data_IF_088451406686
#
_entry.id   IF_088451406686
#
_cell.length_a   1.000
_cell.length_b   1.000
_cell.length_c   1.000
_cell.angle_alpha   90.00
_cell.angle_beta   90.00
_cell.angle_gamma   90.00
#
_symmetry.space_group_name_H-M   'P 1'
#
loop_
_entity.id
_entity.type
_entity.pdbx_description
1 polymer ?
#
# COMPACT_ATOMS: atom_id res chain seq x y z
N UNK A 1 -15.02 9.18 17.97
CA UNK A 1 -15.77 8.74 16.75
C UNK A 1 -15.64 8.14 15.71
N UNK A 2 -14.66 7.64 14.95
CA UNK A 2 -14.58 6.75 13.77
C UNK A 2 -14.55 5.35 14.76
N UNK A 3 -14.38 5.04 15.85
CA UNK A 3 -14.44 3.63 16.72
C UNK A 3 -15.36 3.44 17.11
N UNK A 4 -16.49 4.67 17.63
CA UNK A 4 -17.71 4.27 17.86
C UNK A 4 -18.57 4.24 16.41
N UNK A 5 -18.62 4.94 15.19
CA UNK A 5 -18.70 4.51 13.84
C UNK A 5 -18.04 2.52 13.63
N UNK A 6 -17.42 2.42 13.74
CA UNK A 6 -16.82 1.32 13.45
C UNK A 6 -17.44 0.03 14.60
N UNK A 7 -17.89 -0.07 16.14
CA UNK A 7 -18.53 -0.54 16.76
C UNK A 7 -20.26 -0.61 16.48
N UNK A 8 -20.83 0.44 15.94
CA UNK A 8 -22.00 0.85 15.21
C UNK A 8 -22.46 -0.61 13.69
N UNK A 9 -21.28 0.09 13.34
CA UNK A 9 -21.03 -1.21 12.37
C UNK A 9 -20.67 -1.85 11.59
N UNK A 10 -20.23 -2.89 13.53
CA UNK A 10 -20.08 -4.37 13.70
C UNK A 10 -21.18 -4.99 14.08
N UNK A 11 -22.09 -3.93 14.77
CA UNK A 11 -23.23 -4.47 15.73
C UNK A 11 -24.79 -4.50 14.32
N UNK A 12 -24.70 -3.27 13.55
CA UNK A 12 -25.27 -3.65 12.47
C UNK A 12 -24.95 -4.45 11.42
N UNK A 13 -24.10 -5.14 11.36
CA UNK A 13 -23.52 -6.06 10.24
C UNK A 13 -23.20 -5.25 9.18
N UNK A 14 -22.92 -4.28 9.10
CA UNK A 14 -22.59 -3.69 8.26
C UNK A 14 -21.21 -3.64 7.60
N UNK A 15 -20.53 -4.03 8.28
CA UNK A 15 -19.40 -4.28 8.45
C UNK A 15 -18.40 -5.70 9.19
N UNK A 16 -17.68 -6.08 8.38
CA UNK A 16 -16.99 -7.35 8.82
C UNK A 16 -15.29 -6.87 9.44
N UNK A 17 -15.20 -5.86 9.15
CA UNK A 17 -13.96 -4.97 9.79
C UNK A 17 -14.18 -4.74 10.77
N UNK A 18 -12.55 -5.16 11.78
CA UNK A 18 -12.51 -4.70 13.57
C UNK A 18 -11.46 -3.66 12.90
N UNK A 19 -11.43 -2.42 12.70
CA UNK A 19 -10.26 -1.66 12.47
C UNK A 19 -9.81 -1.03 13.76
N UNK A 20 -8.27 -1.51 14.24
CA UNK A 20 -7.71 -1.63 15.36
C UNK A 20 -6.18 -1.01 15.86
N UNK A 21 -6.02 -0.53 14.10
CA UNK A 21 -4.44 -0.10 13.65
C UNK A 21 -4.93 1.47 13.78
N UNK A 22 -3.71 1.98 14.74
CA UNK A 22 -3.96 3.53 15.00
C UNK A 22 -3.70 4.15 13.76
N UNK A 23 -2.82 3.59 13.31
CA UNK A 23 -2.31 4.70 11.81
C UNK A 23 -3.20 4.46 10.96
N UNK A 24 -4.28 3.81 10.63
CA UNK A 24 -5.70 4.18 9.94
C UNK A 24 -6.38 4.81 10.69
N UNK A 25 -6.30 5.03 11.66
CA UNK A 25 -7.17 6.39 12.56
C UNK A 25 -6.89 7.69 12.36
N UNK A 26 -5.00 7.70 12.20
CA UNK A 26 -4.28 9.40 11.71
C UNK A 26 -5.14 9.62 10.47
N UNK A 27 -5.02 8.85 9.10
CA UNK A 27 -5.23 9.08 8.36
C UNK A 27 -6.93 9.79 7.52
N UNK A 28 -8.21 9.37 8.92
CA UNK A 28 -8.86 9.79 8.95
C UNK A 28 -9.16 11.24 10.13
N UNK A 29 -8.17 11.52 10.80
CA UNK A 29 -7.94 12.27 12.09
C UNK A 29 -7.62 13.72 10.51
N UNK A 30 -6.47 13.22 9.78
CA UNK A 30 -5.74 14.30 8.85
C UNK A 30 -6.84 14.68 7.91
N UNK A 31 -7.78 13.63 7.53
CA UNK A 31 -9.15 13.88 6.59
C UNK A 31 -10.05 14.52 6.77
N UNK A 32 -10.54 14.83 8.12
CA UNK A 32 -11.46 15.77 8.32
C UNK A 32 -10.35 16.90 9.18
N UNK A 33 -9.22 16.93 9.56
CA UNK A 33 -8.44 18.15 9.25
C UNK A 33 -8.55 19.08 8.41
N UNK A 34 -8.31 18.26 7.16
CA UNK A 34 -8.24 19.58 5.73
C UNK A 34 -9.49 19.74 5.35
N UNK A 35 -10.75 18.92 5.50
CA UNK A 35 -12.13 19.86 5.34
C UNK A 35 -12.35 20.89 6.22
N UNK A 36 -11.99 20.93 7.61
CA UNK A 36 -12.43 21.79 8.41
C UNK A 36 -11.49 22.69 8.12
N UNK A 37 -9.61 22.78 8.03
CA UNK A 37 -9.31 24.04 7.14
C UNK A 37 -9.52 24.36 5.82
N UNK A 38 -10.56 23.79 5.38
CA UNK A 38 -11.39 24.30 3.94
C UNK A 38 -12.32 25.28 4.14
N UNK A 39 -13.25 24.23 5.25
CA UNK A 39 -14.81 24.99 5.58
C UNK A 39 -14.82 25.90 6.58
N UNK A 40 -13.49 26.17 7.34
CA UNK A 40 -13.78 26.71 8.30
C UNK A 40 -14.62 26.45 9.49
N UNK A 41 -15.00 24.78 9.56
CA UNK A 41 -16.32 24.43 10.11
C UNK A 41 -16.03 22.88 10.60
N UNK A 42 -15.41 22.79 12.08
CA UNK A 42 -15.34 21.60 12.99
C UNK A 42 -16.57 20.95 12.14
N UNK A 43 -17.70 20.80 12.20
CA UNK A 43 -18.32 19.87 11.97
C UNK A 43 -18.41 19.23 10.58
N UNK A 44 -18.00 19.98 9.66
CA UNK A 44 -17.65 19.48 8.00
C UNK A 44 -16.69 18.57 8.05
N UNK A 45 -15.37 18.41 9.06
CA UNK A 45 -14.27 17.98 9.31
C UNK A 45 -15.22 16.78 10.05
N UNK A 46 -15.34 16.37 11.03
CA UNK A 46 -16.17 15.63 11.64
C UNK A 46 -17.16 14.63 10.61
N UNK A 47 -18.03 15.65 9.85
CA UNK A 47 -18.92 14.31 9.14
C UNK A 47 -18.05 13.72 7.59
N UNK A 48 -16.86 14.59 7.48
CA UNK A 48 -16.35 13.90 6.25
C UNK A 48 -14.97 12.70 6.70
N UNK A 49 -14.43 12.99 7.90
CA UNK A 49 -13.89 11.49 8.45
C UNK A 49 -15.20 10.40 8.67
N UNK A 50 -16.31 10.65 9.33
CA UNK A 50 -17.31 9.92 9.24
C UNK A 50 -17.51 9.44 7.63
N UNK A 51 -17.81 9.62 7.16
CA UNK A 51 -18.30 9.09 5.68
C UNK A 51 -17.29 9.06 5.45
N UNK A 52 -15.63 8.98 4.79
CA UNK A 52 -14.82 8.65 4.30
C UNK A 52 -14.73 7.24 5.29
N UNK A 53 -14.79 6.80 6.45
CA UNK A 53 -14.68 6.01 7.14
C UNK A 53 -15.30 4.65 6.86
N UNK A 54 -16.60 4.96 6.75
CA UNK A 54 -17.74 4.09 6.69
C UNK A 54 -17.73 3.68 4.92
N UNK A 55 -17.52 4.32 3.98
CA UNK A 55 -17.11 3.87 2.62
C UNK A 55 -15.85 2.99 2.60
N UNK A 56 -14.57 3.39 3.66
CA UNK A 56 -13.35 2.96 3.68
C UNK A 56 -13.55 0.88 4.02
N UNK A 57 -14.29 1.42 5.40
CA UNK A 57 -14.64 -0.12 5.77
C UNK A 57 -15.34 -1.33 4.11
N UNK A 58 -16.01 -0.24 4.13
CA UNK A 58 -16.95 -0.98 2.78
C UNK A 58 -16.15 -1.54 2.05
N UNK A 59 -15.03 -0.75 1.52
CA UNK A 59 -14.15 -1.28 0.49
C UNK A 59 -12.84 -2.28 1.16
N UNK A 60 -12.82 -2.06 2.54
CA UNK A 60 -11.70 -3.06 2.69
C UNK A 60 -12.72 -4.72 3.11
N UNK A 61 -13.94 -4.92 3.15
CA UNK A 61 -14.66 -5.86 3.11
C UNK A 61 -15.05 -5.94 2.20
N UNK A 62 -14.85 -5.31 1.29
CA UNK A 62 -14.66 -5.64 -0.73
C UNK A 62 -13.70 -6.47 -1.12
N UNK A 63 -12.53 -5.97 -0.58
CA UNK A 63 -11.41 -6.26 -1.02
C UNK A 63 -11.07 -7.60 -0.11
N UNK A 64 -11.45 -8.10 1.17
CA UNK A 64 -10.51 -8.99 1.68
C UNK A 64 -10.57 -9.74 1.42
N UNK A 65 -11.19 -10.79 0.97
CA UNK A 65 -11.09 -12.09 0.22
C UNK A 65 -9.93 -12.13 -0.20
N UNK A 66 -9.55 -11.13 -1.86
CA UNK A 66 -8.40 -10.80 -2.84
C UNK A 66 -7.40 -10.55 -1.98
N UNK A 67 -7.37 -9.98 -1.37
CA UNK A 67 -6.19 -9.32 -0.74
C UNK A 67 -5.58 -10.37 0.14
N UNK A 68 -6.67 -11.43 1.33
CA UNK A 68 -6.15 -12.54 1.71
C UNK A 68 -5.76 -13.66 0.69
N UNK A 69 -5.96 -13.85 -0.45
CA UNK A 69 -5.45 -14.89 -1.61
C UNK A 69 -4.64 -14.32 -1.98
N UNK A 70 -4.19 -13.65 -2.48
CA UNK A 70 -2.98 -12.58 -3.15
C UNK A 70 -1.75 -12.86 -1.86
N UNK A 71 -2.01 -12.16 -0.85
CA UNK A 71 -0.27 -12.24 -0.08
C UNK A 71 -0.85 -13.48 0.74
N UNK A 72 -0.23 -14.06 1.10
CA UNK A 72 0.59 -14.93 2.09
C UNK A 72 0.15 -14.98 3.53
N UNK A 73 0.04 -16.11 4.17
CA UNK A 73 -0.47 -15.52 5.99
C UNK A 73 -1.03 -14.07 6.11
N UNK A 74 -2.00 -13.57 5.26
CA UNK A 74 -3.01 -12.40 5.51
C UNK A 74 -4.25 -12.72 5.68
N UNK A 75 -4.76 -14.04 6.09
CA UNK A 75 -5.79 -14.26 6.70
C UNK A 75 -6.70 -13.96 7.73
N UNK A 76 -7.91 -13.55 7.62
CA UNK A 76 -8.60 -12.80 7.86
C UNK A 76 -8.16 -11.53 8.18
N UNK A 77 -7.23 -10.72 7.86
CA UNK A 77 -6.73 -9.05 7.39
C UNK A 77 -7.59 -8.78 6.80
N UNK A 78 -8.16 -7.07 7.03
CA UNK A 78 -8.64 -6.48 5.72
C UNK A 78 -7.58 -5.20 6.27
N UNK A 79 -7.92 -4.26 4.86
CA UNK A 79 -6.88 -2.69 4.55
C UNK A 79 -8.03 -1.51 4.85
N UNK A 80 -8.59 -1.37 6.30
CA UNK A 80 -9.17 -0.81 5.84
C UNK A 80 -8.36 1.16 6.22
N UNK A 81 -7.84 1.61 5.00
CA UNK A 81 -6.75 2.78 4.99
C UNK A 81 -7.33 3.59 3.83
N UNK A 82 -8.13 4.94 3.93
CA UNK A 82 -8.35 5.35 3.14
C UNK A 82 -7.55 6.23 1.84
N UNK A 83 -6.54 6.01 1.49
CA UNK A 83 -5.72 6.50 0.75
C UNK A 83 -5.71 5.18 -0.54
N UNK A 84 -5.39 3.74 0.55
CA UNK A 84 -6.19 2.39 -0.32
C UNK A 84 -7.38 2.46 -1.09
N UNK A 85 -8.29 2.78 0.52
CA UNK A 85 -10.00 2.21 -0.42
C UNK A 85 -10.42 3.01 -1.87
N UNK A 86 -9.60 4.19 -1.42
CA UNK A 86 -10.40 5.40 -2.75
C UNK A 86 -10.20 5.12 -3.93
N UNK A 87 -9.11 4.07 -3.96
CA UNK A 87 -8.75 3.77 -5.18
C UNK A 87 -8.95 2.88 -5.68
N UNK A 88 -9.58 1.56 -5.14
CA UNK A 88 -10.33 0.35 -5.00
C UNK A 88 -11.46 0.25 -6.83
N UNK A 89 -12.03 1.46 -6.57
CA UNK A 89 -12.77 1.57 -7.67
C UNK A 89 -12.10 1.71 -9.17
N UNK A 90 -11.03 2.79 -9.71
CA UNK A 90 -10.18 2.53 -10.18
C UNK A 90 -9.49 1.77 -10.14
N UNK A 91 -8.77 0.77 -9.46
CA UNK A 91 -8.00 -0.25 -9.74
C UNK A 91 -8.78 -1.20 -10.45
N UNK A 92 -10.28 -1.57 -10.27
CA UNK A 92 -11.11 -2.85 -10.52
C UNK A 92 -11.07 -2.33 -12.29
N UNK A 93 -11.60 -1.39 -12.29
CA UNK A 93 -11.41 -0.77 -13.70
C UNK A 93 -10.31 -0.94 -14.43
N UNK A 94 -9.15 -0.71 -13.88
CA UNK A 94 -7.69 -0.64 -14.53
C UNK A 94 -7.28 -2.26 -14.96
N UNK A 95 -7.44 -3.13 -13.90
CA UNK A 95 -7.66 -4.50 -13.38
C UNK A 95 -8.39 -5.11 -15.23
N UNK A 96 -9.80 -4.90 -14.88
CA UNK A 96 -10.58 -5.41 -16.15
C UNK A 96 -9.77 -4.72 -17.34
N UNK A 97 -9.29 -4.10 -17.65
CA UNK A 97 -8.92 -3.36 -18.80
C UNK A 97 -7.57 -3.96 -19.46
N UNK A 98 -6.69 -4.42 -17.89
CA UNK A 98 -5.58 -5.41 -18.40
C UNK A 98 -5.95 -6.63 -18.56
N UNK A 99 -6.95 -7.56 -17.62
CA UNK A 99 -7.11 -8.71 -18.77
C UNK A 99 -7.67 -8.59 -19.85
N UNK A 100 -7.98 -7.56 -20.49
CA UNK A 100 -8.39 -8.01 -21.91
C UNK A 100 -7.09 -7.95 -22.99
N UNK A 101 -6.04 -7.09 -22.47
CA UNK A 101 -4.93 -7.24 -23.00
C UNK A 101 -4.27 -8.59 -23.44
N UNK A 102 -4.20 -9.53 -24.57
CA UNK A 102 -3.70 -10.31 -25.09
C UNK A 102 -2.27 -10.80 -24.81
N UNK A 103 -1.74 -11.70 -23.66
CA UNK A 103 -0.80 -11.93 -23.13
C UNK A 103 -0.30 -11.16 -22.03
N UNK A 104 -0.70 -10.34 -21.37
CA UNK A 104 -0.79 -9.95 -20.04
C UNK A 104 -0.72 -10.13 -18.71
N UNK A 105 -1.34 -11.26 -19.03
CA UNK A 105 -1.64 -12.60 -18.20
C UNK A 105 0.07 -13.44 -17.56
N UNK A 106 0.64 -13.32 -19.64
CA UNK A 106 1.33 -13.96 -19.05
C UNK A 106 3.07 -13.18 -18.52
N UNK A 107 2.58 -12.21 -18.61
CA UNK A 107 3.64 -11.12 -17.54
C UNK A 107 3.59 -11.42 -16.39
N UNK A 108 4.66 -12.40 -15.87
CA UNK A 108 5.31 -12.78 -14.60
C UNK A 108 6.20 -11.74 -14.31
N UNK A 109 5.65 -10.53 -13.10
CA UNK A 109 6.76 -9.51 -12.84
C UNK A 109 7.12 -9.61 -11.36
N UNK A 110 6.88 -10.76 -10.74
CA UNK A 110 7.52 -11.24 -9.57
C UNK A 110 8.55 -11.34 -9.07
N UNK A 111 9.48 -11.27 -8.10
CA UNK A 111 10.62 -11.73 -7.86
C UNK A 111 11.18 -13.15 -8.26
N UNK A 112 10.50 -14.05 -8.52
CA UNK A 112 10.77 -15.01 -9.05
C UNK A 112 10.81 -15.46 -10.55
N UNK A 113 9.74 -14.96 -10.94
CA UNK A 113 9.92 -14.65 -12.48
C UNK A 113 10.88 -13.88 -13.10
N UNK A 114 11.36 -12.95 -12.52
CA UNK A 114 12.23 -11.49 -12.97
C UNK A 114 13.80 -12.91 -12.65
N UNK A 115 14.02 -13.46 -11.72
CA UNK A 115 15.08 -14.15 -11.03
C UNK A 115 15.39 -15.05 -12.59
N UNK A 116 14.12 -15.89 -12.35
CA UNK A 116 14.11 -17.23 -13.89
C UNK A 116 14.45 -16.44 -15.09
N UNK A 117 14.16 -15.30 -15.49
CA UNK A 117 14.16 -14.67 -16.53
C UNK A 117 15.54 -13.78 -16.81
N UNK A 118 16.16 -13.14 -15.78
CA UNK A 118 16.98 -12.40 -15.52
C UNK A 118 18.28 -12.95 -14.80
N UNK A 119 18.03 -13.68 -13.76
CA UNK A 119 19.33 -14.99 -13.16
C UNK A 119 19.39 -13.48 -11.95
N UNK A 120 20.78 -13.42 -11.68
CA UNK A 120 21.25 -12.35 -10.80
C UNK A 120 20.56 -11.24 -10.68
N UNK A 121 20.71 -10.56 -11.82
CA UNK A 121 20.03 -9.48 -12.36
C UNK A 121 18.36 -9.07 -11.97
N UNK A 122 17.64 -10.17 -11.92
CA UNK A 122 16.29 -10.61 -11.63
C UNK A 122 16.02 -10.07 -9.66
N UNK A 123 17.62 -10.31 -9.05
CA UNK A 123 16.78 -10.41 -7.40
C UNK A 123 17.04 -9.10 -7.04
N UNK A 124 15.85 -9.07 -6.52
CA UNK A 124 15.14 -7.16 -5.31
C UNK A 124 17.02 -6.38 -5.26
N UNK A 125 18.27 -6.91 -5.36
CA UNK A 125 18.98 -6.28 -4.86
C UNK A 125 19.47 -5.70 -5.81
N UNK A 126 19.72 -6.34 -6.41
CA UNK A 126 19.82 -5.54 -8.17
C UNK A 126 19.30 -4.67 -9.53
N UNK A 127 18.15 -5.49 -9.00
CA UNK A 127 16.63 -4.39 -9.47
C UNK A 127 16.84 -3.18 -8.98
N UNK A 128 17.04 -2.98 -7.44
CA UNK A 128 17.07 -2.08 -7.03
C UNK A 128 18.25 -1.09 -7.26
N UNK A 129 19.82 -1.50 -6.91
CA UNK A 129 20.59 -1.12 -7.23
C UNK A 129 20.86 -0.12 -9.29
N UNK A 130 20.31 -0.88 -10.04
CA UNK A 130 19.93 -0.53 -11.40
C UNK A 130 18.80 0.38 -11.55
N UNK A 131 18.11 0.24 -10.75
CA UNK A 131 16.97 1.34 -10.73
C UNK A 131 17.50 2.40 -10.30
N UNK A 132 18.37 2.90 -8.81
CA UNK A 132 18.99 3.71 -8.23
C UNK A 132 20.22 4.59 -8.96
N UNK A 133 20.87 3.35 -9.56
CA UNK A 133 21.59 4.04 -10.27
C UNK A 133 21.03 4.90 -11.50
N UNK A 134 20.17 4.41 -12.39
CA UNK A 134 19.16 4.88 -13.27
C UNK A 134 18.29 6.53 -13.20
N UNK A 135 17.93 6.40 -11.60
CA UNK A 135 16.79 7.66 -11.43
C UNK A 135 18.16 8.95 -11.05
N UNK A 136 19.57 8.09 -10.20
CA UNK A 136 20.76 9.10 -9.87
C UNK A 136 21.24 9.51 -11.41
N UNK A 137 21.37 9.02 -11.96
CA UNK A 137 21.93 9.17 -13.78
C UNK A 137 21.08 10.46 -14.45
N UNK A 138 19.63 9.91 -14.76
CA UNK A 138 18.89 11.01 -14.94
C UNK A 138 18.69 11.92 -14.46
N UNK A 139 18.99 12.25 -13.25
CA UNK A 139 19.48 13.81 -12.31
C UNK A 139 20.08 14.52 -13.18
N UNK A 140 21.27 13.99 -13.60
CA UNK A 140 22.43 14.61 -14.17
C UNK A 140 21.65 15.79 -15.57
N UNK A 141 22.44 16.49 -15.37
CA UNK A 141 22.30 18.01 -16.55
C UNK A 141 22.86 17.53 -17.88
N UNK A 142 24.12 16.95 -17.86
CA UNK A 142 25.33 16.96 -18.48
C UNK A 142 25.94 15.73 -18.63
N UNK A 143 26.75 15.02 -19.60
CA UNK A 143 27.67 14.14 -19.20
C UNK A 143 29.11 14.40 -18.12
N UNK A 144 29.25 15.84 -18.02
CA UNK A 144 30.20 16.39 -16.97
C UNK A 144 29.72 15.82 -15.44
N UNK A 145 28.12 16.27 -15.52
CA UNK A 145 28.09 16.03 -14.37
C UNK A 145 27.44 14.69 -13.86
N UNK A 146 27.52 13.85 -14.82
CA UNK A 146 27.40 12.81 -14.70
C UNK A 146 28.34 12.10 -14.52
N UNK A 147 29.61 12.22 -14.25
CA UNK A 147 30.88 11.55 -14.18
C UNK A 147 31.46 12.63 -13.19
N UNK A 148 31.24 13.28 -12.19
CA UNK A 148 31.25 13.93 -10.92
C UNK A 148 30.39 13.60 -10.17
N UNK A 149 29.39 13.41 -10.78
CA UNK A 149 28.49 12.51 -9.81
C UNK A 149 28.30 10.94 -9.34
N UNK A 150 29.33 10.08 -9.98
CA UNK A 150 29.52 8.90 -9.84
C UNK A 150 29.48 8.18 -8.64
N UNK A 151 30.20 8.69 -7.54
CA UNK A 151 29.40 8.65 -6.21
C UNK A 151 28.66 8.65 -5.78
N UNK A 152 27.91 9.76 -5.91
CA UNK A 152 26.43 9.80 -5.69
C UNK A 152 25.61 8.88 -6.44
N UNK A 153 25.74 8.63 -7.45
CA UNK A 153 24.70 7.62 -8.50
C UNK A 153 25.09 6.25 -8.00
N UNK A 154 26.02 5.96 -7.26
CA UNK A 154 26.29 4.00 -7.05
C UNK A 154 25.81 4.36 -5.15
N UNK A 155 26.48 5.20 -4.86
CA UNK A 155 25.29 5.64 -3.38
C UNK A 155 23.88 5.56 -3.50
N UNK A 156 23.51 6.17 -4.13
CA UNK A 156 21.90 6.01 -4.63
C UNK A 156 21.47 4.28 -4.86
N UNK A 157 22.14 3.34 -5.79
CA UNK A 157 22.08 2.63 -6.29
C UNK A 157 22.03 1.70 -5.38
N UNK A 158 22.88 1.64 -4.34
CA UNK A 158 23.62 0.89 -3.08
C UNK A 158 22.48 1.12 -2.50
N UNK A 159 21.59 2.22 -1.73
CA UNK A 159 21.01 2.36 -0.75
C UNK A 159 19.57 1.80 -1.28
N UNK A 160 19.27 1.83 -2.49
CA UNK A 160 18.06 1.26 -2.83
C UNK A 160 17.73 0.09 -3.20
N UNK A 161 19.06 -0.69 -3.78
CA UNK A 161 19.16 -2.25 -3.45
C UNK A 161 18.67 -2.70 -2.27
N UNK A 162 19.63 -2.36 -1.11
CA UNK A 162 19.61 -2.46 0.10
C UNK A 162 18.58 -2.16 0.65
N UNK A 163 17.31 -1.39 0.18
CA UNK A 163 15.92 -1.65 0.53
C UNK A 163 15.18 -2.48 0.45
N UNK A 164 15.34 -2.64 -1.10
CA UNK A 164 14.92 -3.78 -1.70
C UNK A 164 15.55 -5.20 -1.09
N UNK A 165 15.93 -5.67 -0.22
CA UNK A 165 16.43 -6.57 0.18
C UNK A 165 15.90 -7.12 1.52
N UNK A 166 15.96 -5.92 2.27
CA UNK A 166 15.87 -5.24 3.47
C UNK A 166 14.60 -5.22 4.19
N UNK A 167 13.88 -4.51 3.64
CA UNK A 167 12.33 -4.51 3.54
C UNK A 167 11.39 -5.62 3.87
N UNK A 168 11.78 -7.04 2.86
CA UNK A 168 10.53 -7.63 3.24
C UNK A 168 10.97 -8.98 4.15
N UNK A 169 12.46 -8.42 4.62
CA UNK A 169 13.04 -9.59 5.95
C UNK A 169 12.48 -8.87 7.04
N UNK A 170 12.43 -7.29 7.04
CA UNK A 170 11.69 -6.42 8.24
C UNK A 170 10.38 -6.66 8.28
N UNK A 171 9.66 -7.03 7.07
CA UNK A 171 8.15 -6.84 7.63
C UNK A 171 7.60 -8.69 7.67
N UNK A 172 8.16 -9.28 7.17
CA UNK A 172 7.94 -10.52 7.94
C UNK A 172 8.01 -11.05 8.64
N UNK A 173 9.23 -10.59 9.56
CA UNK A 173 9.33 -10.23 11.20
C UNK A 173 8.05 -9.91 12.07
N UNK A 174 7.98 -8.62 11.67
CA UNK A 174 6.66 -7.68 12.11
C UNK A 174 4.94 -9.00 11.91
N UNK A 175 5.30 -9.15 10.44
CA UNK A 175 4.29 -10.25 10.26
C UNK A 175 3.98 -10.99 11.46
N UNK A 176 5.56 -12.14 11.34
CA UNK A 176 5.18 -13.11 12.37
C UNK A 176 4.87 -12.71 13.85
N UNK A 177 5.50 -11.35 14.59
CA UNK A 177 4.69 -11.09 15.72
C UNK A 177 3.72 -10.57 15.85
N UNK A 178 2.92 -9.92 14.86
CA UNK A 178 1.70 -9.34 14.84
C UNK A 178 0.12 -10.94 14.90
N UNK A 179 1.02 -12.01 13.96
CA UNK A 179 0.04 -12.37 13.70
C UNK A 179 -0.42 -13.66 15.06
N UNK A 180 0.06 -13.86 15.66
CA UNK A 180 -0.61 -14.02 17.56
C UNK A 180 -1.38 -13.37 17.88
N UNK A 181 -1.09 -11.97 18.34
CA UNK A 181 -1.86 -11.01 18.55
C UNK A 181 -3.39 -11.11 17.64
N UNK A 182 -3.14 -11.32 16.26
CA UNK A 182 -4.31 -11.13 15.42
C UNK A 182 -5.36 -12.16 15.84
N UNK A 183 -4.77 -13.43 15.79
CA UNK A 183 -5.56 -14.90 16.05
C UNK A 183 -6.05 -14.43 17.61
N UNK A 184 -5.44 -14.22 18.53
CA UNK A 184 -5.40 -14.11 19.90
C UNK A 184 -7.07 -13.39 19.90
N UNK A 185 -7.03 -11.97 19.13
CA UNK A 185 -8.06 -10.93 19.04
C UNK A 185 -9.11 -11.98 18.38
N UNK A 186 -9.07 -12.49 17.52
CA UNK A 186 -10.82 -13.05 16.57
C UNK A 186 -10.98 -14.09 17.74
N UNK A 187 -10.29 -14.96 18.19
CA UNK A 187 -11.05 -15.70 19.66
C UNK A 187 -11.31 -15.38 20.58
N UNK A 188 -10.95 -13.93 20.94
CA UNK A 188 -11.47 -13.54 21.81
C UNK A 188 -12.82 -12.74 21.57
N UNK A 189 -13.35 -12.03 20.71
CA UNK A 189 -14.35 -11.47 19.23
C UNK A 189 -14.95 -12.88 19.45
N UNK A 190 -14.77 -13.41 19.06
CA UNK A 190 -15.61 -14.91 18.37
C UNK A 190 -16.25 -15.62 19.86
N UNK A 191 -15.59 -15.76 20.99
CA UNK A 191 -16.28 -15.87 22.04
C UNK A 191 -16.90 -14.58 23.27
N UNK A 192 -16.81 -13.28 22.89
CA UNK A 192 -17.53 -12.29 23.21
C UNK A 192 -18.71 -12.60 22.81
N UNK A 193 -18.64 -12.35 21.19
CA UNK A 193 -19.63 -11.74 20.42
C UNK A 193 -20.46 -13.28 19.96
N UNK A 194 -20.96 -14.05 20.16
CA UNK A 194 -21.80 -15.30 19.56
C UNK A 194 -22.64 -14.93 18.01
N UNK A 195 -22.02 -15.33 16.82
CA UNK A 195 -22.51 -14.77 15.90
C UNK A 195 -21.11 -14.19 14.81
N UNK A 196 -20.41 -13.62 15.52
CA UNK A 196 -18.66 -13.02 14.63
C UNK A 196 -18.35 -13.51 14.21
N UNK A 197 -18.45 -14.52 13.20
CA UNK A 197 -17.99 -15.74 12.76
C UNK A 197 -17.31 -15.08 10.96
N UNK A 198 -16.35 -14.95 11.26
CA UNK A 198 -15.59 -14.12 9.66
C UNK A 198 -15.39 -12.77 9.78
N UNK A 199 -14.89 -12.20 11.16
CA UNK A 199 -15.07 -11.18 10.96
C UNK A 199 -13.50 -11.02 10.46
N UNK A 200 -12.62 -9.85 10.21
CA UNK A 200 -11.23 -9.56 9.44
C UNK A 200 -10.90 -8.30 10.41
N UNK A 201 -9.66 -8.67 10.85
CA UNK A 201 -9.07 -7.16 11.32
C UNK A 201 -8.03 -6.60 10.73
N UNK A 202 -8.85 -5.59 10.52
CA UNK A 202 -8.61 -3.88 10.35
C UNK A 202 -6.95 -3.69 10.53
N UNK A 203 -5.81 -4.05 9.36
CA UNK A 203 -4.58 -3.39 9.45
C UNK A 203 -4.31 -2.47 8.74
N UNK A 204 -3.12 -1.85 8.66
CA UNK A 204 -2.15 -1.25 8.02
C UNK A 204 -1.48 -1.61 6.54
N UNK A 205 -1.49 -1.29 5.65
CA UNK A 205 -1.26 -1.07 4.10
C UNK A 205 0.49 -1.23 4.46
N UNK A 206 0.82 -1.19 5.60
CA UNK A 206 2.04 -1.25 5.58
C UNK A 206 2.49 -2.69 5.89
N UNK A 207 1.71 -3.49 6.04
CA UNK A 207 2.30 -5.26 6.13
C UNK A 207 2.73 -5.64 4.84
N UNK A 208 2.03 -5.47 3.99
CA UNK A 208 2.47 -5.57 2.68
C UNK A 208 3.52 -4.74 1.72
N UNK A 209 3.96 -4.21 2.30
CA UNK A 209 4.96 -3.13 1.68
C UNK A 209 6.46 -3.43 1.59
N UNK A 210 6.57 -4.56 1.92
CA UNK A 210 7.57 -5.56 2.08
C UNK A 210 7.35 -6.57 1.11
N UNK A 211 6.26 -7.06 0.78
CA UNK A 211 6.02 -8.12 -0.37
C UNK A 211 7.00 -7.89 -1.69
N UNK A 212 7.74 -9.04 -2.46
CA UNK A 212 8.42 -9.08 -3.72
C UNK A 212 7.85 -7.92 -5.12
N UNK A 213 6.63 -8.45 -5.26
CA UNK A 213 5.70 -7.72 -6.35
C UNK A 213 5.27 -5.99 -6.06
N UNK A 214 5.13 -5.87 -4.66
CA UNK A 214 4.64 -4.57 -4.33
C UNK A 214 5.71 -3.44 -4.35
N UNK A 215 7.01 -4.26 -4.11
CA UNK A 215 8.47 -3.39 -4.18
C UNK A 215 8.57 -3.57 -5.60
N UNK A 216 9.14 -4.06 -6.04
CA UNK A 216 8.76 -4.12 -7.66
C UNK A 216 8.04 -3.08 -8.49
N UNK A 217 7.03 -3.26 -8.18
CA UNK A 217 5.96 -2.19 -8.95
C UNK A 217 6.06 -1.16 -8.58
N UNK A 218 6.21 -0.75 -6.86
CA UNK A 218 6.92 0.79 -6.75
C UNK A 218 7.58 1.44 -7.22
N UNK A 219 9.16 0.36 -7.19
CA UNK A 219 10.30 0.96 -7.87
C UNK A 219 9.77 1.43 -9.24
N UNK A 220 9.07 0.48 -9.95
CA UNK A 220 9.27 1.15 -11.53
C UNK A 220 8.08 1.82 -11.77
N UNK A 221 7.14 2.27 -10.59
CA UNK A 221 6.28 3.79 -10.81
C UNK A 221 6.97 4.76 -10.49
N UNK A 222 8.12 4.67 -9.81
CA UNK A 222 8.75 5.88 -9.85
C UNK A 222 9.33 6.82 -10.91
N UNK A 223 9.74 6.28 -11.42
CA UNK A 223 10.15 7.12 -12.75
C UNK A 223 8.76 7.30 -13.77
N UNK A 224 7.71 6.25 -13.57
CA UNK A 224 6.90 6.94 -13.82
C UNK A 224 5.98 7.86 -13.32
N UNK A 225 5.79 8.14 -12.15
CA UNK A 225 5.12 9.08 -11.55
C UNK A 225 5.94 10.59 -11.52
N UNK A 226 7.45 10.59 -11.58
CA UNK A 226 8.00 11.63 -12.00
C UNK A 226 7.44 12.14 -13.26
N UNK A 227 7.61 11.14 -14.37
CA UNK A 227 7.33 12.12 -15.50
C UNK A 227 6.40 12.17 -15.98
N UNK A 228 4.89 11.37 -15.20
CA UNK A 228 3.95 11.88 -15.47
C UNK A 228 3.68 13.45 -14.44
N UNK A 229 4.29 13.44 -13.51
CA UNK A 229 4.07 14.86 -12.58
C UNK A 229 4.88 16.13 -13.20
N UNK A 230 5.50 15.97 -14.33
CA UNK A 230 6.61 16.67 -15.20
C UNK A 230 5.52 16.92 -16.30
N UNK A 231 4.55 16.43 -16.52
CA UNK A 231 4.28 16.24 -18.55
C UNK A 231 2.73 16.76 -17.59
N UNK A 232 1.91 16.60 -16.76
CA UNK A 232 0.78 16.83 -16.51
C UNK A 232 0.98 18.27 -16.27
N UNK A 233 -0.14 19.40 -17.50
CA UNK A 233 -0.29 20.58 -17.20
C UNK A 233 -0.91 20.78 -16.01
N UNK A 234 -0.35 22.17 -14.79
CA UNK A 234 -1.09 22.70 -13.98
C UNK A 234 -0.41 22.06 -12.68
N UNK A 235 0.04 21.08 -12.48
CA UNK A 235 0.84 20.37 -11.75
C UNK A 235 2.14 20.63 -11.16
N UNK A 236 1.61 20.89 -9.82
CA UNK A 236 2.53 21.35 -8.52
C UNK A 236 3.71 20.81 -7.60
N UNK A 237 3.07 19.49 -7.96
CA UNK A 237 3.74 18.86 -6.60
C UNK A 237 4.77 17.61 -7.79
N UNK A 238 5.87 16.92 -6.51
CA UNK A 238 6.39 16.07 -7.32
C UNK A 238 6.40 15.22 -6.18
N UNK A 239 6.22 13.94 -6.59
CA UNK A 239 6.04 12.77 -5.84
C UNK A 239 7.46 12.29 -5.12
N UNK A 240 7.39 13.15 -4.00
CA UNK A 240 8.50 12.77 -3.37
C UNK A 240 8.49 10.94 -2.36
#
# INVERSE_FOLDING_TARGET
VCLGVNLLMLLTKTTRTVNIDLWNYWHFAFIGAVVYFASDNIWWGFFAAIICYIITLIMADYTADKFQGFYDKMEGISIPQPFCAGFVPFAVVINKALDKIPGFDKLNIDAEGMKKKFGLLGEPLFLGILVGCGIGALSCKNGQELVDKIPYILGLGIKMGAVMELIPRITALFIEGLKPISDATRELIAKKFKGAVGLNIGMSPALVIGHPATLVVSLLLIPVTILLAVILPGNQFLPL
#
